data_IF_862254479992
#
_entry.id   IF_862254479992
#
_cell.length_a   1.000
_cell.length_b   1.000
_cell.length_c   1.000
_cell.angle_alpha   90.00
_cell.angle_beta   90.00
_cell.angle_gamma   90.00
#
_symmetry.space_group_name_H-M   'P 1'
#
loop_
_entity.id
_entity.type
_entity.pdbx_description
1 polymer ?
#
# COMPACT_ATOMS: atom_id res chain seq x y z
N UNK A 1 23.47 -44.84 20.23
CA UNK A 1 24.22 -43.63 20.93
C UNK A 1 23.28 -42.34 20.45
N UNK A 2 22.53 -41.51 20.82
CA UNK A 2 22.44 -40.61 20.20
C UNK A 2 23.76 -39.58 20.41
N UNK A 3 24.74 -39.52 19.44
CA UNK A 3 25.21 -38.51 19.35
C UNK A 3 24.90 -37.05 19.71
N UNK A 4 26.09 -36.51 20.72
CA UNK A 4 25.44 -35.63 21.63
C UNK A 4 25.59 -34.06 20.57
N UNK A 5 26.03 -34.03 19.49
CA UNK A 5 27.14 -33.01 18.68
C UNK A 5 25.46 -32.78 17.90
N UNK A 6 24.73 -33.83 17.78
CA UNK A 6 23.26 -33.70 17.22
C UNK A 6 22.46 -32.91 17.59
N UNK A 7 22.03 -32.88 19.00
CA UNK A 7 21.45 -32.33 20.23
C UNK A 7 21.35 -30.64 20.05
N UNK A 8 23.21 -30.89 20.34
CA UNK A 8 23.50 -29.31 20.07
C UNK A 8 23.20 -28.38 18.89
N UNK A 9 23.07 -28.93 17.95
CA UNK A 9 23.32 -28.35 17.06
C UNK A 9 21.35 -27.99 16.41
N UNK A 10 20.94 -29.04 17.23
CA UNK A 10 19.18 -28.63 17.37
C UNK A 10 18.92 -27.85 18.05
N UNK A 11 19.37 -27.37 18.93
CA UNK A 11 18.89 -26.58 20.32
C UNK A 11 19.46 -25.07 19.76
N UNK A 12 20.76 -24.94 18.76
CA UNK A 12 21.14 -24.02 18.31
C UNK A 12 20.73 -23.32 16.93
N UNK A 13 19.63 -24.41 16.51
CA UNK A 13 18.75 -23.87 15.09
C UNK A 13 17.69 -23.76 15.93
N UNK A 14 17.18 -24.09 16.66
CA UNK A 14 15.47 -23.61 17.28
C UNK A 14 15.97 -22.30 17.81
N UNK A 15 17.47 -21.79 18.98
CA UNK A 15 17.50 -20.55 19.08
C UNK A 15 17.94 -19.39 18.09
N UNK A 16 18.16 -20.22 17.30
CA UNK A 16 18.55 -18.91 15.73
C UNK A 16 17.51 -18.61 15.60
N UNK A 17 16.58 -19.73 14.64
CA UNK A 17 15.24 -19.43 14.83
C UNK A 17 13.97 -18.68 15.40
N UNK A 18 14.27 -18.53 16.37
CA UNK A 18 13.45 -18.07 18.30
C UNK A 18 14.36 -16.61 18.29
N UNK A 19 15.56 -15.98 17.83
CA UNK A 19 16.03 -14.90 17.79
C UNK A 19 15.17 -14.12 16.72
N UNK A 20 15.50 -15.25 15.37
CA UNK A 20 15.00 -14.34 13.93
C UNK A 20 13.64 -13.87 14.48
N UNK A 21 12.60 -15.08 15.11
CA UNK A 21 10.92 -14.78 15.32
C UNK A 21 11.14 -13.37 16.21
N UNK A 22 12.11 -13.49 17.53
CA UNK A 22 11.95 -12.36 18.36
C UNK A 22 12.31 -10.74 17.85
N UNK A 23 13.54 -10.72 16.53
CA UNK A 23 13.89 -10.04 15.93
C UNK A 23 12.72 -9.28 15.18
N UNK A 24 12.03 -10.15 14.10
CA UNK A 24 10.49 -10.07 13.68
C UNK A 24 9.78 -9.33 14.65
N UNK A 25 9.01 -10.56 15.67
CA UNK A 25 8.16 -9.77 16.84
C UNK A 25 9.07 -7.99 16.89
N UNK A 26 10.21 -7.67 17.25
CA UNK A 26 10.49 -6.48 17.55
C UNK A 26 10.15 -5.10 16.14
N UNK A 27 10.93 -5.67 15.56
CA UNK A 27 10.76 -5.01 14.04
C UNK A 27 8.72 -4.58 14.11
N UNK A 28 8.16 -5.24 14.32
CA UNK A 28 6.93 -4.57 14.64
C UNK A 28 6.76 -3.89 15.66
N UNK A 29 7.24 -3.31 15.94
CA UNK A 29 7.49 -2.56 17.16
C UNK A 29 7.78 -0.53 16.88
N UNK A 30 8.08 -0.71 15.69
CA UNK A 30 8.04 0.72 15.03
C UNK A 30 8.44 0.89 13.86
N UNK A 31 7.13 0.64 13.09
CA UNK A 31 6.41 1.56 11.73
C UNK A 31 6.37 2.28 12.72
N UNK A 32 6.79 3.96 11.73
CA UNK A 32 6.70 5.01 12.12
C UNK A 32 5.32 5.39 11.11
N UNK A 33 4.32 5.56 12.65
CA UNK A 33 3.14 5.71 11.90
C UNK A 33 2.77 7.26 10.44
N UNK A 34 3.10 6.30 10.01
CA UNK A 34 2.74 7.21 8.51
C UNK A 34 1.30 7.49 8.03
N UNK A 35 1.07 9.31 8.62
CA UNK A 35 0.08 9.72 7.95
C UNK A 35 -0.43 9.71 6.46
N UNK A 36 -0.96 8.57 6.09
CA UNK A 36 -1.27 8.34 4.85
C UNK A 36 -2.70 7.69 5.20
N UNK A 37 -3.70 8.15 4.17
CA UNK A 37 -4.80 8.02 4.29
C UNK A 37 -5.13 6.67 3.70
N UNK A 38 -6.04 5.73 4.29
CA UNK A 38 -6.50 4.83 3.42
C UNK A 38 -6.74 4.72 2.10
N UNK A 39 -5.96 3.41 1.14
CA UNK A 39 -6.74 3.17 0.19
C UNK A 39 -7.94 3.23 -0.12
N UNK A 40 -9.08 2.79 0.62
CA UNK A 40 -10.62 3.03 0.34
C UNK A 40 -11.08 4.32 0.37
N UNK A 41 -10.21 5.14 1.00
CA UNK A 41 -10.70 6.49 0.90
C UNK A 41 -10.41 7.32 -0.02
N UNK A 42 -12.16 8.03 -0.30
CA UNK A 42 -12.31 8.41 -2.12
C UNK A 42 -12.21 10.34 -1.59
N UNK A 43 -12.03 10.66 -2.73
CA UNK A 43 -11.63 11.82 -3.54
C UNK A 43 -12.36 12.23 -4.52
N UNK A 44 -13.73 13.22 -4.73
CA UNK A 44 -14.12 13.43 -5.99
C UNK A 44 -15.01 11.87 -6.30
N UNK A 45 -15.40 10.93 -5.45
CA UNK A 45 -15.98 10.00 -5.55
C UNK A 45 -14.94 8.54 -6.08
N UNK A 46 -13.42 8.84 -6.13
CA UNK A 46 -12.09 8.69 -6.85
C UNK A 46 -11.32 7.36 -5.54
N UNK A 47 -11.58 5.93 -5.18
CA UNK A 47 -10.45 5.82 -4.58
C UNK A 47 -9.26 5.41 -5.02
N UNK A 48 -8.25 5.40 -3.93
CA UNK A 48 -6.74 5.89 -4.05
C UNK A 48 -6.78 7.33 -4.31
N UNK A 49 -7.15 8.42 -5.42
CA UNK A 49 -7.02 9.28 -5.68
C UNK A 49 -5.99 10.04 -4.28
N UNK A 50 -6.78 10.16 -2.91
CA UNK A 50 -6.36 10.72 -2.06
C UNK A 50 -5.01 10.69 -1.41
N UNK A 51 -4.98 9.40 -1.59
CA UNK A 51 -3.85 8.51 -0.74
C UNK A 51 -2.55 8.86 -1.64
N UNK A 52 -2.46 8.65 -3.05
CA UNK A 52 -1.33 9.05 -4.15
C UNK A 52 -1.38 10.60 -3.62
N UNK A 53 -2.53 11.59 -3.80
CA UNK A 53 -1.54 12.92 -2.83
C UNK A 53 -0.68 12.99 -1.77
N UNK A 54 -1.18 12.20 -1.06
CA UNK A 54 -0.39 11.85 0.34
C UNK A 54 1.10 11.91 0.35
N UNK A 55 1.11 10.61 -0.20
CA UNK A 55 2.33 10.44 -1.05
C UNK A 55 3.35 11.57 -1.24
N UNK A 56 2.55 11.76 -2.33
CA UNK A 56 3.40 13.02 -3.07
C UNK A 56 3.73 13.75 -1.89
N UNK A 57 3.00 14.56 -1.26
CA UNK A 57 3.29 15.85 -0.43
C UNK A 57 4.13 15.24 0.50
N UNK A 58 4.53 14.28 1.38
CA UNK A 58 4.92 13.45 2.42
C UNK A 58 6.20 13.44 1.64
N UNK A 59 6.86 13.23 0.52
CA UNK A 59 7.94 12.72 -0.43
C UNK A 59 8.47 14.16 -0.37
N UNK A 60 7.53 15.22 -1.01
CA UNK A 60 8.11 16.44 -1.10
C UNK A 60 8.76 16.97 0.64
N UNK A 61 8.00 16.80 1.11
CA UNK A 61 8.47 17.24 2.84
C UNK A 61 9.70 16.25 3.30
N UNK A 62 10.21 15.38 2.29
CA UNK A 62 11.35 14.07 2.95
C UNK A 62 11.11 13.16 4.39
N UNK A 63 8.99 13.34 4.48
CA UNK A 63 8.31 12.76 5.86
C UNK A 63 8.44 11.31 5.09
N UNK A 64 8.07 10.77 3.87
CA UNK A 64 7.57 9.66 3.47
C UNK A 64 8.63 8.32 3.55
N UNK A 65 8.37 7.54 4.31
CA UNK A 65 9.29 6.19 4.77
C UNK A 65 10.12 5.49 3.43
N UNK A 66 11.01 5.38 3.51
CA UNK A 66 12.13 4.71 2.31
C UNK A 66 11.21 3.72 1.67
N UNK A 67 10.32 2.48 2.40
CA UNK A 67 9.61 1.58 1.80
C UNK A 67 8.38 1.98 0.68
N UNK A 68 8.52 3.16 0.90
CA UNK A 68 7.18 3.20 -0.32
C UNK A 68 7.71 4.08 -1.56
N UNK A 69 9.54 4.46 -1.19
CA UNK A 69 9.85 5.44 -2.44
C UNK A 69 10.11 4.44 -3.87
N UNK A 70 10.53 3.27 -3.74
CA UNK A 70 10.68 2.31 -4.93
C UNK A 70 9.25 2.25 -5.70
N UNK A 71 7.98 2.41 -5.06
CA UNK A 71 6.47 2.34 -5.82
C UNK A 71 6.07 3.46 -5.92
N UNK A 72 6.83 4.96 -6.17
CA UNK A 72 6.21 5.51 -6.21
C UNK A 72 5.76 6.68 -7.57
N UNK A 73 5.07 7.27 -8.27
CA UNK A 73 4.76 6.74 -9.35
C UNK A 73 4.43 5.42 -10.16
N UNK A 74 3.89 3.93 -9.40
CA UNK A 74 4.39 2.89 -10.18
C UNK A 74 3.04 1.92 -9.15
N UNK A 75 2.67 1.11 -10.20
CA UNK A 75 1.51 0.38 -9.50
C UNK A 75 0.17 1.02 -9.31
N UNK A 76 -0.58 1.43 -8.38
CA UNK A 76 -1.45 2.03 -7.71
C UNK A 76 -1.46 3.64 -8.17
N UNK A 77 -0.77 3.80 -8.12
CA UNK A 77 -0.46 5.54 -8.47
C UNK A 77 -0.32 5.28 -9.96
N UNK A 78 0.44 4.69 -11.15
CA UNK A 78 0.83 4.65 -12.63
C UNK A 78 -0.66 4.09 -12.71
N UNK A 79 -1.70 3.64 -11.90
CA UNK A 79 -3.11 3.16 -12.79
C UNK A 79 -3.80 4.49 -12.69
N UNK A 80 -3.93 4.93 -11.59
CA UNK A 80 -4.51 6.12 -11.05
C UNK A 80 -4.12 7.80 -12.17
N UNK A 81 -3.16 7.56 -12.50
CA UNK A 81 -2.59 8.73 -13.34
C UNK A 81 -3.15 8.34 -14.95
N UNK A 82 -2.93 7.24 -15.52
CA UNK A 82 -3.32 6.36 -16.83
C UNK A 82 -5.02 6.63 -16.52
N UNK A 83 -6.01 6.35 -15.56
CA UNK A 83 -7.44 6.46 -15.68
C UNK A 83 -7.65 8.01 -15.65
N UNK A 84 -6.76 9.07 -15.05
CA UNK A 84 -7.09 10.02 -15.49
C UNK A 84 -6.32 10.94 -16.93
N UNK A 85 -5.54 10.00 -17.29
CA UNK A 85 -4.48 10.57 -19.16
C UNK A 85 -3.88 11.85 -17.98
N UNK A 86 -3.08 11.81 -17.23
CA UNK A 86 -2.26 12.78 -16.85
C UNK A 86 -0.56 11.93 -16.35
N UNK A 87 0.22 13.01 -16.77
CA UNK A 87 1.77 12.82 -16.51
C UNK A 87 1.82 12.46 -14.88
N UNK A 88 2.51 11.53 -14.75
CA UNK A 88 2.61 11.32 -13.03
C UNK A 88 3.71 13.06 -12.42
N UNK A 89 4.42 12.83 -13.35
CA UNK A 89 5.40 14.27 -13.02
C UNK A 89 5.06 15.30 -12.96
N UNK A 90 4.19 15.88 -14.04
CA UNK A 90 3.39 16.55 -13.85
C UNK A 90 2.45 16.46 -12.87
N UNK A 91 1.89 15.96 -12.51
CA UNK A 91 0.85 16.21 -11.69
C UNK A 91 1.81 16.40 -9.95
N UNK A 92 2.83 15.51 -9.46
CA UNK A 92 3.96 15.84 -8.65
C UNK A 92 4.20 17.28 -8.80
N UNK A 93 4.86 17.92 -9.63
CA UNK A 93 5.05 19.39 -10.09
C UNK A 93 3.82 20.15 -9.40
N UNK A 94 2.76 19.93 -9.90
CA UNK A 94 1.18 20.27 -9.53
C UNK A 94 1.04 20.13 -7.93
N UNK A 95 1.12 19.55 -7.26
CA UNK A 95 0.64 19.28 -6.27
C UNK A 95 2.18 19.77 -5.06
N UNK A 96 2.99 19.74 -5.86
CA UNK A 96 3.84 20.73 -4.88
C UNK A 96 3.87 22.21 -4.72
N UNK A 97 3.07 23.24 -5.81
CA UNK A 97 2.40 24.49 -5.84
C UNK A 97 0.98 24.38 -4.07
N UNK A 98 1.00 23.25 -3.81
CA UNK A 98 -0.20 22.86 -2.88
C UNK A 98 -1.42 23.17 -3.32
N UNK A 99 -2.69 23.47 -2.46
CA UNK A 99 -4.14 23.17 -2.90
C UNK A 99 -4.79 22.01 -1.77
N UNK A 100 -5.84 22.09 -2.27
CA UNK A 100 -6.77 20.98 -1.64
C UNK A 100 -7.18 19.86 -2.21
N UNK A 101 -7.64 18.61 -2.24
CA UNK A 101 -7.68 17.66 -2.91
C UNK A 101 -8.55 17.70 -4.20
N UNK A 102 -9.76 18.72 -3.92
CA UNK A 102 -10.29 18.82 -4.65
C UNK A 102 -10.38 19.56 -5.84
N UNK A 103 -9.18 20.36 -5.36
CA UNK A 103 -8.43 21.56 -6.69
C UNK A 103 -7.57 20.89 -7.23
N UNK A 104 -6.76 20.27 -6.93
CA UNK A 104 -5.91 19.23 -7.75
C UNK A 104 -6.76 17.96 -8.33
N UNK A 105 -7.59 17.43 -8.08
CA UNK A 105 -8.70 16.53 -9.28
C UNK A 105 -9.03 17.43 -9.94
N UNK A 106 -10.08 18.64 -9.78
CA UNK A 106 -10.22 18.98 -10.47
C UNK A 106 -8.77 19.92 -11.62
N UNK A 107 -7.90 19.94 -11.71
CA UNK A 107 -7.10 20.13 -12.11
C UNK A 107 -6.25 18.72 -13.01
N UNK A 108 -6.54 17.55 -12.44
CA UNK A 108 -6.85 17.05 -13.27
C UNK A 108 -7.84 16.77 -14.43
N UNK A 109 -8.79 16.99 -14.19
CA UNK A 109 -9.86 16.76 -15.54
C UNK A 109 -9.49 17.76 -15.83
N UNK A 110 -8.81 19.16 -16.26
CA UNK A 110 -8.37 19.87 -16.89
C UNK A 110 -7.63 19.38 -17.84
N UNK A 111 -6.48 18.85 -17.07
CA UNK A 111 -5.18 18.61 -17.58
C UNK A 111 -4.89 17.24 -18.91
N UNK A 112 -6.09 16.27 -18.21
CA UNK A 112 -6.18 15.04 -18.71
C UNK A 112 -7.68 14.66 -19.70
N UNK A 113 -8.39 14.13 -18.44
CA UNK A 113 -9.78 13.70 -18.71
C UNK A 113 -10.67 13.68 -17.53
N UNK A 114 -11.98 13.77 -17.30
CA UNK A 114 -13.01 13.94 -16.56
C UNK A 114 -13.74 12.72 -17.06
N UNK A 115 -13.71 11.77 -15.79
CA UNK A 115 -14.67 10.34 -16.05
C UNK A 115 -15.97 10.51 -16.02
N UNK A 116 -17.05 9.95 -16.55
CA UNK A 116 -17.82 9.94 -16.31
C UNK A 116 -18.69 9.02 -15.06
N UNK A 117 -19.92 9.00 -14.39
CA UNK A 117 -19.67 8.12 -13.40
C UNK A 117 -19.66 6.64 -13.24
N UNK A 118 -20.00 6.33 -14.61
CA UNK A 118 -20.19 4.96 -14.99
C UNK A 118 -18.61 4.48 -14.89
N UNK A 119 -17.47 5.61 -15.72
CA UNK A 119 -16.32 5.05 -15.57
C UNK A 119 -16.08 5.78 -14.20
N UNK A 120 -15.77 6.35 -13.02
CA UNK A 120 -15.47 6.00 -11.35
C UNK A 120 -16.49 4.88 -10.93
N UNK A 121 -17.41 4.43 -11.19
CA UNK A 121 -18.38 2.98 -10.71
C UNK A 121 -17.35 1.95 -10.74
N UNK A 122 -16.72 1.75 -12.29
CA UNK A 122 -16.02 1.01 -12.91
C UNK A 122 -14.52 0.74 -12.06
N UNK A 123 -14.18 2.12 -12.24
CA UNK A 123 -12.61 2.04 -11.60
C UNK A 123 -12.74 1.72 -10.03
N UNK A 124 -14.00 1.94 -9.24
CA UNK A 124 -13.96 1.95 -8.16
C UNK A 124 -13.92 0.34 -7.40
N UNK A 125 -14.42 -0.63 -8.61
CA UNK A 125 -15.06 -1.61 -8.40
C UNK A 125 -13.95 -2.19 -8.99
N UNK A 126 -12.87 -1.91 -9.72
CA UNK A 126 -11.88 -2.56 -10.23
C UNK A 126 -10.56 -2.46 -9.09
N UNK A 127 -10.58 -1.16 -8.82
CA UNK A 127 -9.59 -0.79 -6.93
C UNK A 127 -9.94 -1.55 -5.67
N UNK A 128 -11.07 -1.61 -5.57
CA UNK A 128 -11.55 -2.16 -4.28
C UNK A 128 -11.25 -3.68 -4.28
N UNK A 129 -10.99 -4.42 -5.27
CA UNK A 129 -11.36 -5.95 -5.76
C UNK A 129 -9.68 -6.57 -6.18
N UNK A 130 -8.81 -5.22 -6.19
CA UNK A 130 -7.68 -5.75 -6.78
C UNK A 130 -6.80 -6.70 -6.05
N UNK A 131 -6.24 -7.48 -6.54
CA UNK A 131 -5.62 -8.39 -5.73
C UNK A 131 -6.85 -10.06 -5.54
N UNK A 132 -7.90 -9.97 -5.70
CA UNK A 132 -8.48 -10.62 -5.61
C UNK A 132 -9.03 -11.36 -6.84
N UNK A 133 -8.67 -12.66 -7.00
CA UNK A 133 -8.77 -13.66 -8.24
C UNK A 133 -8.35 -12.95 -9.45
N UNK A 134 -7.52 -11.95 -9.27
CA UNK A 134 -6.51 -11.47 -10.86
C UNK A 134 -4.91 -11.78 -10.50
N UNK A 135 -4.26 -11.11 -11.51
CA UNK A 135 -2.89 -10.90 -11.71
C UNK A 135 -1.94 -10.51 -10.38
N UNK A 136 -2.63 -9.88 -9.59
CA UNK A 136 -1.72 -9.34 -8.58
C UNK A 136 -2.30 -10.08 -6.99
N UNK A 137 -2.84 -11.16 -7.47
CA UNK A 137 -3.38 -12.10 -6.18
C UNK A 137 -2.24 -12.82 -5.27
N UNK A 138 -1.12 -13.61 -5.81
CA UNK A 138 0.47 -13.65 -6.05
C UNK A 138 0.87 -12.78 -4.82
N UNK A 139 0.90 -11.66 -5.24
CA UNK A 139 1.53 -10.59 -4.73
C UNK A 139 1.00 -10.41 -3.29
N UNK A 140 -0.04 -10.20 -3.02
CA UNK A 140 -0.95 -10.06 -2.31
C UNK A 140 -0.75 -10.97 -1.19
N UNK A 141 -0.62 -12.65 -1.82
CA UNK A 141 -0.30 -13.75 -1.00
C UNK A 141 1.06 -13.57 -0.35
N UNK A 142 1.56 -13.51 -1.24
CA UNK A 142 3.47 -12.76 -0.45
C UNK A 142 3.59 -12.16 0.54
N UNK A 143 3.16 -11.01 0.07
CA UNK A 143 3.53 -10.08 1.13
C UNK A 143 2.67 -9.97 2.71
N UNK A 144 1.75 -10.86 2.38
CA UNK A 144 0.76 -11.31 3.57
C UNK A 144 1.37 -11.69 4.20
N UNK A 145 2.48 -13.37 3.86
CA UNK A 145 2.86 -13.63 4.52
C UNK A 145 4.41 -13.51 5.04
N UNK A 146 4.88 -12.18 4.24
CA UNK A 146 6.22 -11.68 4.60
C UNK A 146 5.99 -10.62 5.71
N UNK A 147 4.75 -10.16 5.92
CA UNK A 147 4.05 -9.37 7.43
C UNK A 147 3.53 -10.24 8.31
N UNK A 148 3.51 -11.55 7.81
CA UNK A 148 3.23 -12.47 8.97
C UNK A 148 1.88 -12.72 9.53
N UNK A 149 0.67 -12.39 8.20
CA UNK A 149 -0.60 -12.34 8.28
C UNK A 149 -1.23 -13.23 7.67
N UNK A 150 -0.33 -14.69 7.18
CA UNK A 150 -0.76 -15.50 6.02
C UNK A 150 -2.19 -16.36 6.86
N UNK A 151 -2.62 -16.25 8.22
CA UNK A 151 -3.75 -16.73 8.62
C UNK A 151 -4.71 -15.99 8.72
N UNK A 152 -4.72 -14.54 7.93
CA UNK A 152 -5.81 -13.52 8.12
C UNK A 152 -7.13 -13.79 7.31
N UNK A 153 -7.94 -14.67 6.87
CA UNK A 153 -8.80 -14.83 5.22
C UNK A 153 -9.58 -13.88 5.04
N UNK A 154 -9.98 -12.66 6.35
CA UNK A 154 -10.31 -11.22 5.73
C UNK A 154 -9.55 -10.36 4.96
N UNK A 155 -8.22 -10.87 4.76
CA UNK A 155 -7.57 -10.28 3.97
C UNK A 155 -7.03 -10.85 2.30
N UNK A 156 -8.24 -10.65 1.46
CA UNK A 156 -8.38 -11.03 0.22
C UNK A 156 -7.93 -10.05 -0.70
N UNK A 157 -7.57 -8.79 -0.80
CA UNK A 157 -7.22 -7.88 -2.02
C UNK A 157 -6.25 -6.81 -1.05
N UNK A 158 -5.56 -6.23 -2.05
CA UNK A 158 -4.42 -5.04 -2.12
C UNK A 158 -4.70 -4.08 -1.06
N UNK A 159 -6.05 -3.48 -1.24
CA UNK A 159 -6.69 -2.95 -0.05
C UNK A 159 -6.32 -3.11 0.97
N UNK A 160 -7.13 -4.31 1.64
CA UNK A 160 -7.16 -4.57 2.86
C UNK A 160 -6.01 -5.09 3.40
N UNK A 161 -5.13 -6.01 2.68
CA UNK A 161 -3.38 -5.41 2.85
C UNK A 161 -3.02 -4.68 3.27
N UNK A 162 -2.86 -3.68 2.51
CA UNK A 162 -2.64 -2.20 2.97
C UNK A 162 -3.14 -1.31 4.05
N UNK A 163 -4.15 -1.36 4.18
CA UNK A 163 -4.98 -1.18 5.38
C UNK A 163 -4.25 -1.83 7.10
N UNK A 164 -4.54 -3.24 7.07
CA UNK A 164 -3.88 -4.55 7.83
C UNK A 164 -2.69 -3.66 8.19
N UNK A 165 -1.45 -3.67 6.98
CA UNK A 165 -0.45 -3.75 7.35
C UNK A 165 0.27 -2.10 7.82
N UNK A 166 -0.32 -0.77 7.61
CA UNK A 166 -0.64 0.13 8.43
C UNK A 166 -1.44 0.22 9.46
N UNK A 167 -1.93 -1.09 10.18
CA UNK A 167 -2.43 -1.18 11.59
C UNK A 167 -3.90 -0.85 12.08
N UNK A 168 -4.54 -0.35 10.50
CA UNK A 168 -6.32 -0.17 10.53
C UNK A 168 -6.95 -1.52 10.83
N UNK A 169 -7.92 -1.29 11.35
CA UNK A 169 -8.97 -2.66 11.64
C UNK A 169 -9.53 -2.71 10.40
N UNK A 170 -9.94 -3.68 10.14
CA UNK A 170 -10.93 -4.74 9.35
C UNK A 170 -12.37 -3.98 9.64
N UNK A 171 -12.91 -2.95 8.37
CA UNK A 171 -14.20 -2.60 8.38
C UNK A 171 -15.54 -3.43 8.41
N UNK A 172 -16.49 -3.36 9.34
CA UNK A 172 -17.31 -4.25 9.35
C UNK A 172 -18.48 -4.82 7.92
#
# INVERSE_FOLDING_TARGET
>A
MWDIFTEARYVQCKLLGALERCERRLKLHCVPQVSLRSPSEKVGGLFYFGRMLDKIRLHARRELPSDYHANLGKGFDEKCVKFLRVDYNQLVERVKKGGTDEEILEWCFTAGRRPSEDDIYVWNEFMRKRGWNDEVSEIVNRRKAEAGMADRSDIQTSFQFIDADEGRLPKP
#
